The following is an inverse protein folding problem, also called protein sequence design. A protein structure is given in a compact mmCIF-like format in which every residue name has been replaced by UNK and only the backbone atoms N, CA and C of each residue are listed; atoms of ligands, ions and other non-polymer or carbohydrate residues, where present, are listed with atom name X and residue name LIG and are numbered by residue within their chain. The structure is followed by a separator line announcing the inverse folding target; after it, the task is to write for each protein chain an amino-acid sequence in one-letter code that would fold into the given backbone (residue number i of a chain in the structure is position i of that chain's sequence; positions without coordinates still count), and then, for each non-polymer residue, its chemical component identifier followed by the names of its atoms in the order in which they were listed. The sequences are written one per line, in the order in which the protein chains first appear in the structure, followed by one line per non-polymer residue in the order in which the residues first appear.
data_IF_729904944615
#
_entry.id   IF_729904944615
#
_cell.length_a   1.000
_cell.length_b   1.000
_cell.length_c   1.000
_cell.angle_alpha   90.00
_cell.angle_beta   90.00
_cell.angle_gamma   90.00
#
_symmetry.space_group_name_H-M   'P 1'
#
loop_
_entity.id
_entity.type
_entity.pdbx_description
1 polymer ?
#
# COMPACT_ATOMS: atom_id res chain seq x y z
N UNK A 1 14.03 41.77 18.20
CA UNK A 1 13.40 42.08 16.85
C UNK A 1 14.03 40.94 15.69
N UNK A 2 13.96 39.87 16.20
CA UNK A 2 14.51 38.70 15.99
C UNK A 2 13.93 37.67 15.50
N UNK A 3 12.86 37.48 16.06
CA UNK A 3 11.88 36.42 15.70
C UNK A 3 11.24 36.03 14.94
N UNK A 4 11.13 37.62 14.10
CA UNK A 4 9.96 37.59 12.95
C UNK A 4 11.01 37.37 11.71
N UNK A 5 12.20 37.73 11.84
CA UNK A 5 13.40 37.16 10.58
C UNK A 5 13.99 35.96 10.72
N UNK A 6 13.81 35.08 12.06
CA UNK A 6 14.03 33.45 11.60
C UNK A 6 12.57 33.11 11.30
N UNK A 7 11.81 33.21 11.20
CA UNK A 7 10.53 32.32 10.97
C UNK A 7 10.37 32.92 9.38
N UNK A 8 10.59 33.95 8.91
CA UNK A 8 10.57 34.13 7.51
C UNK A 8 11.59 33.70 6.87
N UNK A 9 12.77 32.83 7.15
CA UNK A 9 13.45 32.21 6.65
C UNK A 9 12.98 30.61 6.23
N UNK A 10 12.20 30.04 7.43
CA UNK A 10 11.68 28.47 7.65
C UNK A 10 10.59 28.59 6.47
N UNK A 11 9.60 29.56 6.20
CA UNK A 11 8.68 29.35 5.32
C UNK A 11 9.02 28.71 3.84
N UNK A 12 10.07 28.81 3.28
CA UNK A 12 9.99 27.91 1.97
C UNK A 12 10.25 26.74 2.37
N UNK A 13 11.46 25.92 3.48
CA UNK A 13 11.22 24.94 3.77
C UNK A 13 10.32 24.24 4.10
N UNK A 14 9.32 24.91 4.83
CA UNK A 14 7.90 24.52 5.51
C UNK A 14 6.96 24.13 4.16
N UNK A 15 7.26 24.72 3.11
CA UNK A 15 6.15 24.55 1.74
C UNK A 15 6.63 23.71 1.03
N UNK A 16 8.04 23.58 1.22
CA UNK A 16 8.39 22.34 0.24
C UNK A 16 8.35 20.82 1.12
N UNK A 17 8.85 21.26 2.38
CA UNK A 17 8.76 19.91 3.13
C UNK A 17 6.59 19.06 3.32
N UNK A 18 5.72 20.66 3.55
CA UNK A 18 4.29 20.24 3.12
C UNK A 18 4.22 19.97 2.06
N UNK A 19 3.79 20.56 1.29
CA UNK A 19 3.21 20.45 -0.20
C UNK A 19 3.96 19.31 -1.44
N UNK A 20 5.25 19.73 -0.74
CA UNK A 20 6.38 18.97 -2.10
C UNK A 20 6.50 17.79 -1.17
N UNK A 21 5.92 17.19 0.36
CA UNK A 21 6.37 16.02 0.62
C UNK A 21 4.94 14.96 0.33
N UNK A 22 3.71 15.90 0.38
CA UNK A 22 2.38 15.39 0.17
C UNK A 22 2.53 14.74 -1.27
N UNK A 23 3.05 15.73 -2.14
CA UNK A 23 3.04 15.49 -3.43
C UNK A 23 3.87 14.17 -3.89
N UNK A 24 5.38 14.39 -2.90
CA UNK A 24 6.49 13.11 -3.38
C UNK A 24 5.54 11.30 -2.48
N UNK A 25 4.81 12.09 -1.21
CA UNK A 25 4.01 10.36 -0.98
C UNK A 25 3.14 10.11 -1.48
N UNK A 26 1.99 10.47 -2.27
CA UNK A 26 1.43 10.30 -3.33
C UNK A 26 1.62 9.91 -4.61
N UNK A 27 2.98 10.38 -5.65
CA UNK A 27 3.77 10.00 -6.39
C UNK A 27 4.14 8.43 -6.09
N UNK A 28 5.09 8.49 -4.91
CA UNK A 28 5.37 7.03 -4.30
C UNK A 28 4.63 6.10 -4.22
N UNK A 29 3.34 6.15 -3.69
CA UNK A 29 2.34 5.32 -2.88
C UNK A 29 1.72 4.86 -4.46
N UNK A 30 1.73 5.55 -5.35
CA UNK A 30 0.58 5.25 -6.74
C UNK A 30 1.97 4.04 -7.42
N UNK A 31 3.14 4.84 -7.40
CA UNK A 31 4.47 4.03 -8.31
C UNK A 31 4.85 2.64 -7.69
N UNK A 32 4.68 2.43 -6.21
CA UNK A 32 4.35 1.18 -5.79
C UNK A 32 3.10 0.33 -5.81
N UNK A 33 2.69 1.23 -5.74
CA UNK A 33 1.10 0.20 -6.07
C UNK A 33 0.85 -0.25 -7.94
N UNK A 34 1.43 0.34 -8.45
CA UNK A 34 1.36 0.07 -10.09
C UNK A 34 2.51 -1.02 -10.12
N UNK A 35 3.50 -0.56 -9.75
CA UNK A 35 5.16 -1.23 -9.99
C UNK A 35 4.67 -2.85 -9.03
N UNK A 36 4.60 -3.17 -8.25
CA UNK A 36 4.86 -3.79 -6.95
C UNK A 36 3.64 -4.43 -6.83
N UNK A 37 2.52 -3.82 -6.87
CA UNK A 37 0.70 -4.43 -6.77
C UNK A 37 0.67 -5.68 -7.48
N UNK A 38 -0.25 -6.86 -6.66
CA UNK A 38 -0.46 -7.80 -7.30
C UNK A 38 -1.79 -8.00 -6.72
N UNK A 39 -2.83 -8.45 -7.73
CA UNK A 39 -4.17 -8.48 -7.46
C UNK A 39 -4.02 -10.24 -7.11
N UNK A 40 -4.37 -10.46 -5.87
CA UNK A 40 -4.03 -12.17 -5.08
C UNK A 40 -5.85 -12.47 -4.26
N UNK A 41 -5.86 -13.59 -4.68
CA UNK A 41 -7.37 -14.17 -4.02
C UNK A 41 -6.61 -14.86 -2.74
N UNK A 42 -7.33 -14.39 -1.13
CA UNK A 42 -6.78 -14.90 -0.34
C UNK A 42 -7.47 -16.01 -0.02
N UNK A 43 -6.84 -17.32 0.37
CA UNK A 43 -7.32 -18.00 0.93
C UNK A 43 -6.79 -18.70 2.48
N UNK A 44 -7.76 -19.71 2.98
CA UNK A 44 -7.42 -20.30 4.03
C UNK A 44 -6.94 -21.64 3.57
N UNK A 45 -5.69 -21.91 3.33
CA UNK A 45 -5.04 -22.91 2.81
C UNK A 45 -5.51 -24.62 3.32
N UNK A 46 -5.60 -25.34 2.84
CA UNK A 46 -5.54 -26.95 2.79
C UNK A 46 -4.49 -27.54 3.09
N UNK A 47 -5.07 -28.83 3.50
CA UNK A 47 -3.51 -29.67 3.57
C UNK A 47 -3.33 -30.54 2.05
N UNK A 48 -2.15 -30.58 2.36
CA UNK A 48 -1.31 -31.10 0.46
C UNK A 48 -2.33 -32.54 0.61
N UNK A 49 -2.74 -33.46 1.03
CA UNK A 49 -3.25 -34.41 1.02
C UNK A 49 -4.72 -34.14 0.66
N UNK A 50 -5.30 -33.19 0.77
CA UNK A 50 -6.49 -32.58 0.34
C UNK A 50 -6.57 -31.68 -1.07
N UNK A 51 -5.43 -30.89 -1.36
CA UNK A 51 -5.52 -30.39 -2.16
C UNK A 51 -5.52 -31.64 -3.35
N UNK A 52 -4.21 -32.28 -3.03
CA UNK A 52 -4.18 -33.72 -4.18
C UNK A 52 -5.56 -34.40 -4.51
N UNK A 53 -6.52 -34.15 -3.27
CA UNK A 53 -7.30 -35.21 -3.88
C UNK A 53 -8.44 -34.80 -4.61
N UNK A 54 -8.62 -32.92 -4.39
CA UNK A 54 -9.54 -31.70 -5.29
C UNK A 54 -9.10 -31.97 -6.38
N UNK A 55 -7.49 -32.02 -6.09
CA UNK A 55 -7.14 -31.88 -8.03
C UNK A 55 -6.89 -33.06 -8.80
N UNK A 56 -7.43 -34.29 -8.03
CA UNK A 56 -7.94 -35.89 -8.68
C UNK A 56 -9.19 -35.57 -9.41
N UNK A 57 -10.07 -34.77 -8.17
CA UNK A 57 -11.80 -34.57 -8.23
C UNK A 57 -12.42 -33.48 -9.66
N UNK A 58 -11.36 -32.69 -9.44
CA UNK A 58 -11.43 -31.19 -10.56
C UNK A 58 -12.15 -31.82 -11.69
N UNK A 59 -13.33 -30.33 -12.22
CA UNK A 59 -13.94 -30.82 -13.71
C UNK A 59 -13.60 -29.02 -14.01
N UNK A 60 -13.58 -29.26 -15.19
CA UNK A 60 -13.28 -27.59 -16.10
C UNK A 60 -14.79 -27.13 -15.69
N UNK A 61 -14.69 -25.98 -15.12
CA UNK A 61 -15.75 -24.70 -13.99
C UNK A 61 -16.04 -25.00 -13.02
N UNK A 62 -15.30 -25.73 -12.52
CA UNK A 62 -15.20 -25.46 -11.01
C UNK A 62 -14.19 -24.29 -10.48
N UNK A 63 -14.64 -24.06 -9.15
CA UNK A 63 -13.54 -23.19 -9.06
C UNK A 63 -12.39 -23.28 -7.89
N UNK A 64 -11.46 -23.01 -9.11
CA UNK A 64 -9.81 -23.60 -8.50
C UNK A 64 -9.77 -23.31 -7.43
N UNK A 65 -9.91 -21.79 -6.79
CA UNK A 65 -9.10 -21.31 -5.96
C UNK A 65 -9.38 -22.63 -4.69
N UNK A 66 -11.00 -23.48 -4.78
CA UNK A 66 -11.49 -23.92 -3.73
C UNK A 66 -10.66 -25.89 -4.00
N UNK A 67 -9.61 -25.61 -4.85
CA UNK A 67 -9.14 -26.91 -4.81
C UNK A 67 -7.82 -26.80 -3.60
N UNK A 68 -7.22 -25.47 -3.69
CA UNK A 68 -6.10 -25.08 -2.52
C UNK A 68 -6.56 -24.75 -1.40
N UNK A 69 -8.21 -23.86 -1.06
CA UNK A 69 -8.35 -23.64 0.30
C UNK A 69 -9.70 -23.00 -0.33
N UNK A 70 -10.24 -22.78 0.99
CA UNK A 70 -11.49 -21.83 1.50
C UNK A 70 -10.97 -20.65 0.72
N UNK A 71 -11.58 -19.51 -0.16
CA UNK A 71 -11.27 -18.52 -1.07
C UNK A 71 -11.86 -17.54 -0.14
N UNK A 72 -11.42 -16.30 0.75
CA UNK A 72 -11.89 -15.11 1.47
C UNK A 72 -12.28 -14.34 0.62
N UNK A 73 -13.43 -13.70 0.50
CA UNK A 73 -14.71 -13.34 0.13
C UNK A 73 -14.23 -12.41 -1.34
N UNK A 74 -12.86 -11.53 -1.25
CA UNK A 74 -12.44 -10.59 -2.43
C UNK A 74 -11.33 -10.85 -2.74
N UNK A 75 -11.04 -10.45 -3.94
CA UNK A 75 -9.33 -10.43 -4.57
C UNK A 75 -9.12 -8.66 -3.72
N UNK A 76 -7.43 -9.08 -3.52
CA UNK A 76 -7.43 -7.96 -2.72
C UNK A 76 -5.59 -7.66 -3.59
N UNK A 77 -5.57 -6.41 -3.59
CA UNK A 77 -4.30 -5.88 -4.22
C UNK A 77 -3.18 -5.66 -3.03
N UNK A 78 -1.98 -6.57 -3.16
CA UNK A 78 -1.38 -6.59 -2.22
C UNK A 78 0.45 -5.98 -2.96
N UNK A 79 0.53 -5.44 -2.05
CA UNK A 79 2.32 -4.74 -2.74
C UNK A 79 3.60 -5.81 -1.85
N UNK A 80 3.96 -6.59 -2.67
CA UNK A 80 5.29 -7.21 -1.85
C UNK A 80 4.60 -8.75 -1.20
N UNK A 81 3.98 -9.07 -2.04
CA UNK A 81 3.87 -10.84 -1.09
C UNK A 81 5.24 -11.38 -0.64
N UNK A 82 5.71 -11.95 0.35
CA UNK A 82 6.01 -13.25 0.80
C UNK A 82 6.05 -14.51 -0.52
N UNK A 83 7.27 -14.83 -1.50
CA UNK A 83 7.55 -15.66 -2.53
C UNK A 83 6.54 -17.27 -2.61
N UNK A 84 6.76 -17.46 -1.36
CA UNK A 84 6.58 -18.86 -0.42
C UNK A 84 4.95 -18.78 -0.25
N UNK A 85 4.23 -17.81 0.17
CA UNK A 85 2.89 -17.41 0.51
C UNK A 85 2.17 -17.81 -0.74
N UNK A 86 2.61 -17.31 -1.98
CA UNK A 86 1.97 -17.35 -3.39
C UNK A 86 1.76 -18.55 -3.92
N UNK A 87 -0.01 -19.23 -4.13
CA UNK A 87 0.34 -20.17 -5.30
C UNK A 87 0.01 -19.75 -6.44
N UNK A 88 0.69 -20.27 -7.39
CA UNK A 88 0.19 -20.21 -8.58
C UNK A 88 -0.72 -21.08 -9.34
N UNK A 89 -2.01 -21.51 -9.47
CA UNK A 89 -2.49 -22.73 -9.72
C UNK A 89 -2.20 -23.23 -11.30
N UNK A 90 -2.31 -24.50 -11.30
CA UNK A 90 -1.81 -25.23 -12.89
C UNK A 90 -3.21 -25.12 -13.95
N UNK A 91 -4.81 -24.79 -13.16
CA UNK A 91 -5.78 -25.05 -13.65
C UNK A 91 -6.30 -23.73 -14.29
N UNK A 92 -5.52 -22.41 -12.78
CA UNK A 92 -5.94 -21.43 -14.06
C UNK A 92 -4.32 -20.67 -13.57
N UNK A 93 -3.75 -20.45 -14.47
CA UNK A 93 -2.49 -19.61 -14.32
C UNK A 93 -2.25 -18.22 -14.41
N UNK A 94 -3.72 -17.41 -14.87
CA UNK A 94 -4.11 -16.39 -14.76
C UNK A 94 -4.33 -15.73 -12.50
N UNK A 95 -4.93 -16.65 -12.12
CA UNK A 95 -5.09 -16.58 -10.53
C UNK A 95 -4.07 -16.90 -9.57
N UNK A 96 -4.03 -15.55 -8.82
CA UNK A 96 -3.02 -15.64 -8.18
C UNK A 96 -3.10 -16.06 -6.76
N UNK A 97 -3.44 -16.99 -5.76
CA UNK A 97 -3.68 -17.69 -4.34
C UNK A 97 -2.66 -16.96 -3.31
N UNK A 98 -2.93 -16.28 -2.39
CA UNK A 98 -2.63 -16.17 -1.16
C UNK A 98 -2.78 -16.75 0.13
N UNK A 99 -1.79 -17.72 0.59
CA UNK A 99 -1.91 -18.43 1.47
C UNK A 99 -1.77 -17.56 2.82
N UNK A 100 -3.12 -17.24 3.92
CA UNK A 100 -3.01 -16.46 4.82
C UNK A 100 -3.61 -17.11 6.30
N UNK A 101 -2.95 -17.89 6.73
CA UNK A 101 -3.05 -18.29 8.03
C UNK A 101 -3.57 -16.78 9.30
N UNK A 102 -4.86 -16.98 9.14
CA UNK A 102 -5.47 -16.30 10.30
C UNK A 102 -4.92 -16.64 11.80
N UNK A 103 -4.94 -17.90 12.31
CA UNK A 103 -4.99 -18.73 12.81
C UNK A 103 -3.30 -18.12 13.37
N UNK A 104 -2.32 -18.11 13.14
CA UNK A 104 -0.71 -17.61 13.39
C UNK A 104 -0.60 -16.17 13.17
N UNK A 105 -1.67 -15.31 12.79
CA UNK A 105 -1.86 -13.76 13.16
C UNK A 105 -1.22 -13.14 12.19
N UNK A 106 -1.47 -14.14 10.74
CA UNK A 106 -0.88 -13.48 9.46
C UNK A 106 -2.06 -12.53 9.08
N UNK A 107 -1.67 -11.04 9.25
CA UNK A 107 -2.66 -10.21 8.59
C UNK A 107 -2.56 -9.81 7.19
N UNK A 108 -2.85 -10.06 6.32
CA UNK A 108 -3.22 -9.63 4.86
C UNK A 108 -3.23 -7.96 4.57
N UNK A 109 -3.77 -7.30 5.86
CA UNK A 109 -3.40 -6.06 5.52
C UNK A 109 -2.70 -5.39 5.28
N UNK A 110 -1.26 -5.98 5.13
CA UNK A 110 -0.28 -5.33 5.13
C UNK A 110 -0.19 -4.80 3.96
N UNK A 111 -0.94 -4.86 3.13
CA UNK A 111 -1.00 -4.23 2.11
C UNK A 111 -2.00 -3.07 2.25
N UNK A 112 -3.13 -2.83 3.03
CA UNK A 112 -3.07 -1.24 3.15
C UNK A 112 -2.36 -0.75 3.36
N UNK A 113 -1.09 -1.36 4.17
CA UNK A 113 -0.39 -0.81 4.69
C UNK A 113 0.24 0.66 3.94
N UNK A 114 0.74 0.73 2.77
CA UNK A 114 0.89 1.92 2.00
C UNK A 114 -0.17 3.30 2.12
N UNK A 115 -1.28 2.85 1.45
CA UNK A 115 -2.37 3.33 1.26
C UNK A 115 -2.66 3.96 2.95
N UNK A 116 -2.72 3.60 4.12
CA UNK A 116 -2.77 3.10 5.32
C UNK A 116 -1.60 4.41 5.73
N UNK A 117 -0.67 4.00 5.85
CA UNK A 117 0.56 5.42 6.14
C UNK A 117 0.08 6.35 5.32
N UNK A 118 -0.28 6.60 3.60
CA UNK A 118 -0.39 7.77 3.29
C UNK A 118 -1.60 8.57 3.69
N UNK A 119 -2.85 7.65 4.21
CA UNK A 119 -4.04 7.99 4.82
C UNK A 119 -3.22 9.29 5.70
N UNK A 120 -2.66 8.86 6.93
CA UNK A 120 -2.36 9.21 7.73
C UNK A 120 -0.98 10.08 8.06
N UNK A 121 -0.30 10.44 6.42
CA UNK A 121 0.99 11.19 6.11
C UNK A 121 0.60 12.07 5.77
N UNK A 122 -0.49 11.94 4.59
CA UNK A 122 -0.62 12.99 3.49
C UNK A 122 -1.23 14.61 4.59
N UNK A 123 -2.41 14.27 5.67
CA UNK A 123 -3.04 15.17 6.58
C UNK A 123 -2.05 16.37 6.68
N UNK A 124 -0.62 15.63 7.39
CA UNK A 124 -0.21 16.46 8.29
C UNK A 124 1.02 17.20 7.67
N UNK A 125 1.31 16.74 6.33
CA UNK A 125 1.81 17.10 5.61
C UNK A 125 1.16 18.66 4.82
N UNK A 126 0.27 18.38 4.32
CA UNK A 126 -0.79 19.36 3.21
C UNK A 126 -1.45 20.15 4.71
N UNK A 127 -1.11 20.01 6.09
CA UNK A 127 -1.33 21.16 7.16
C UNK A 127 -0.07 21.61 7.50
N UNK A 128 1.51 20.77 7.27
CA UNK A 128 2.39 21.84 7.02
C UNK A 128 2.41 22.86 6.35
N UNK A 129 1.99 22.41 4.78
CA UNK A 129 2.11 23.04 4.21
C UNK A 129 1.33 24.91 4.03
N UNK A 130 -0.18 24.15 4.71
CA UNK A 130 -1.41 25.56 4.96
C UNK A 130 -0.29 26.47 5.86
N UNK A 131 0.09 25.85 6.88
CA UNK A 131 0.99 26.79 8.01
C UNK A 131 2.22 27.65 6.96
N UNK A 132 3.14 27.01 6.36
CA UNK A 132 4.20 27.18 5.55
C UNK A 132 3.41 28.43 4.69
N UNK A 133 2.30 28.29 4.08
CA UNK A 133 1.73 29.44 3.32
C UNK A 133 1.07 30.53 4.11
N UNK A 134 0.73 30.67 5.10
CA UNK A 134 -0.07 31.52 5.56
C UNK A 134 1.19 32.28 6.75
N UNK A 135 2.47 31.86 6.74
CA UNK A 135 3.93 32.87 7.19
C UNK A 135 3.95 33.74 6.72
N UNK A 136 4.03 34.67 6.71
CA UNK A 136 5.02 36.09 6.24
C UNK A 136 6.20 35.87 5.33
N UNK A 137 5.97 36.13 4.44
CA UNK A 137 6.50 36.42 2.93
C UNK A 137 7.98 37.20 3.51
N UNK A 138 9.42 36.59 3.22
CA UNK A 138 10.93 37.13 3.53
C UNK A 138 10.73 38.91 2.59
N UNK A 139 11.24 39.53 3.57
CA UNK A 139 11.42 40.74 2.75
C UNK A 139 12.79 40.14 2.11
N UNK A 140 12.82 40.49 0.49
CA UNK A 140 13.88 40.45 -0.25
C UNK A 140 14.68 41.95 0.10
N UNK A 141 15.90 41.37 0.44
CA UNK A 141 17.02 42.58 0.92
C UNK A 141 17.31 43.31 -0.98
N UNK A 142 16.86 43.70 -1.64
CA UNK A 142 17.08 44.23 -3.24
C UNK A 142 16.44 45.66 -3.24
N UNK A 143 16.32 46.19 -1.65
CA UNK A 143 16.02 47.98 -1.62
C UNK A 143 16.94 48.43 -0.70
N UNK A 144 18.39 48.50 -1.34
CA UNK A 144 19.24 49.33 -0.54
C UNK A 144 20.53 49.44 -1.97
#
# INVERSE_FOLDING_TARGET
MTFRRYLSRLRPLVLVLGFGGAALVLIAALALDKGLGKDVLIITPHDPSIVGLNQSLYVPGDPVAEIYGNPMSETVRIVHPSKDKLIRPKEDPNLLLLRANKLLGENPLQTKTIWYFARFILPVLLILGIIGFVLPKPRSTDED
#
